data_IF_889708282148
#
_entry.id   IF_889708282148
#
_cell.length_a   1.000
_cell.length_b   1.000
_cell.length_c   1.000
_cell.angle_alpha   90.00
_cell.angle_beta   90.00
_cell.angle_gamma   90.00
#
_symmetry.space_group_name_H-M   'P 1'
#
loop_
_entity.id
_entity.type
_entity.pdbx_description
1 polymer ?
#
# COMPACT_ATOMS: atom_id res chain seq x y z
N UNK A 1 -15.94 -5.68 6.83
CA UNK A 1 -16.54 -6.21 5.93
C UNK A 1 -17.64 -7.07 7.11
N UNK A 2 -16.67 -8.51 7.14
CA UNK A 2 -17.61 -9.14 8.34
C UNK A 2 -18.94 -8.57 8.49
N UNK A 3 -19.32 -7.52 9.84
CA UNK A 3 -20.01 -7.30 10.14
C UNK A 3 -20.84 -6.62 9.45
N UNK A 4 -20.59 -6.19 8.11
CA UNK A 4 -21.60 -5.75 6.98
C UNK A 4 -22.57 -6.98 6.16
N UNK A 5 -21.57 -7.79 6.21
CA UNK A 5 -21.75 -8.95 5.42
C UNK A 5 -23.07 -9.74 6.60
N UNK A 6 -22.79 -9.58 7.64
CA UNK A 6 -23.45 -10.47 8.62
C UNK A 6 -24.94 -9.69 8.69
N UNK A 7 -24.72 -8.33 8.91
CA UNK A 7 -25.87 -7.46 8.83
C UNK A 7 -26.81 -7.23 7.71
N UNK A 8 -26.27 -7.98 6.33
CA UNK A 8 -26.99 -7.69 5.20
C UNK A 8 -27.59 -9.34 4.88
N UNK A 9 -26.85 -10.13 5.65
CA UNK A 9 -27.87 -11.63 5.46
C UNK A 9 -28.48 -11.39 4.98
N UNK A 10 -29.80 -11.81 3.88
CA UNK A 10 -30.77 -12.57 4.09
C UNK A 10 -31.47 -12.74 5.32
N UNK A 11 -32.58 -12.02 5.72
CA UNK A 11 -32.93 -12.50 7.23
C UNK A 11 -33.94 -14.12 6.85
N UNK A 12 -33.94 -14.79 5.92
CA UNK A 12 -34.01 -16.40 5.63
C UNK A 12 -33.14 -17.11 6.19
N UNK A 13 -33.30 -18.43 6.29
CA UNK A 13 -32.30 -19.54 6.75
C UNK A 13 -30.92 -18.88 6.30
N UNK A 14 -30.02 -18.24 6.99
CA UNK A 14 -28.37 -17.98 6.22
C UNK A 14 -27.35 -19.00 6.71
N UNK A 15 -26.74 -19.17 5.27
CA UNK A 15 -25.82 -20.08 4.70
C UNK A 15 -24.42 -19.68 5.64
N UNK A 16 -24.75 -19.49 7.37
CA UNK A 16 -23.42 -19.43 7.97
C UNK A 16 -21.91 -20.14 7.18
N UNK A 17 -22.25 -21.29 6.61
CA UNK A 17 -20.82 -22.41 6.43
C UNK A 17 -20.91 -21.93 5.01
N UNK A 18 -21.50 -21.81 4.64
CA UNK A 18 -21.09 -21.00 2.98
C UNK A 18 -20.27 -19.50 3.01
N UNK A 19 -20.85 -18.57 3.84
CA UNK A 19 -20.17 -17.59 3.88
C UNK A 19 -18.71 -17.49 5.12
N UNK A 20 -18.69 -18.62 5.66
CA UNK A 20 -17.66 -18.76 6.88
C UNK A 20 -16.62 -18.90 6.00
N UNK A 21 -16.92 -20.14 4.43
CA UNK A 21 -16.22 -20.75 3.80
C UNK A 21 -15.46 -19.57 2.75
N UNK A 22 -16.46 -18.99 2.30
CA UNK A 22 -15.88 -17.91 1.25
C UNK A 22 -14.83 -16.82 2.09
N UNK A 23 -15.28 -16.48 3.46
CA UNK A 23 -14.09 -15.59 4.35
C UNK A 23 -12.81 -16.36 4.69
N UNK A 24 -13.27 -17.49 4.38
CA UNK A 24 -11.65 -18.91 5.54
C UNK A 24 -11.04 -18.86 3.74
N UNK A 25 -11.32 -18.25 2.08
CA UNK A 25 -11.19 -18.74 1.25
C UNK A 25 -10.24 -17.21 0.99
N UNK A 26 -11.07 -16.30 1.21
CA UNK A 26 -10.33 -15.03 0.84
C UNK A 26 -9.81 -14.71 1.65
N UNK A 27 -9.52 -15.12 3.16
CA UNK A 27 -8.95 -14.76 3.71
C UNK A 27 -7.35 -15.51 3.69
N UNK A 28 -7.75 -16.68 3.33
CA UNK A 28 -6.21 -17.63 2.98
C UNK A 28 -5.73 -17.30 1.85
N UNK A 29 -6.31 -16.46 1.02
CA UNK A 29 -5.87 -16.30 -0.59
C UNK A 29 -4.93 -14.87 -0.37
N UNK A 30 -5.42 -14.08 0.34
CA UNK A 30 -5.13 -12.87 0.84
C UNK A 30 -3.78 -12.90 1.35
N UNK A 31 -4.04 -13.99 2.38
CA UNK A 31 -2.69 -14.29 3.24
C UNK A 31 -1.95 -14.98 2.21
N UNK A 32 -2.00 -16.03 1.79
CA UNK A 32 -1.02 -16.42 0.37
C UNK A 32 -0.44 -15.11 -0.64
N UNK A 33 -0.89 -14.64 -1.26
CA UNK A 33 -0.51 -13.47 -1.93
C UNK A 33 -0.09 -12.06 -1.29
N UNK A 34 -0.17 -12.01 -0.05
CA UNK A 34 0.60 -11.09 0.81
C UNK A 34 1.43 -11.36 1.86
N UNK A 35 1.86 -12.90 1.61
CA UNK A 35 2.96 -13.97 2.10
C UNK A 35 4.04 -13.16 2.64
N UNK A 36 4.80 -12.68 1.75
CA UNK A 36 6.01 -12.03 1.52
C UNK A 36 6.45 -10.77 2.42
N UNK A 37 5.07 -10.32 2.52
CA UNK A 37 5.00 -9.00 3.42
C UNK A 37 5.11 -9.39 5.21
N UNK A 38 3.65 -10.28 4.86
CA UNK A 38 2.83 -10.55 6.08
C UNK A 38 3.30 -11.56 6.62
N UNK A 39 3.93 -12.59 6.33
CA UNK A 39 5.41 -13.24 7.24
C UNK A 39 6.48 -13.06 8.10
N UNK A 40 7.21 -12.11 7.12
CA UNK A 40 7.69 -11.19 7.52
C UNK A 40 7.91 -10.50 8.46
N UNK A 41 6.53 -9.53 8.69
CA UNK A 41 6.13 -8.81 9.39
C UNK A 41 5.48 -9.76 11.05
N UNK A 42 4.63 -10.69 10.71
CA UNK A 42 4.27 -11.16 11.60
C UNK A 42 5.36 -12.22 12.90
N UNK A 43 6.04 -12.83 12.40
CA UNK A 43 7.33 -12.95 12.85
C UNK A 43 8.06 -11.89 13.72
N UNK A 44 8.32 -11.06 12.75
CA UNK A 44 8.88 -10.07 13.47
C UNK A 44 8.18 -9.22 14.23
N UNK A 45 7.00 -8.82 14.01
CA UNK A 45 5.99 -7.77 14.73
C UNK A 45 6.47 -7.22 16.28
N UNK A 46 7.15 -8.30 17.34
CA UNK A 46 6.78 -7.99 18.54
C UNK A 46 8.09 -7.41 18.85
N UNK A 47 9.42 -6.86 17.72
CA UNK A 47 10.54 -6.31 17.95
C UNK A 47 10.24 -5.33 17.11
N UNK A 48 8.78 -4.37 16.52
CA UNK A 48 8.82 -3.27 15.66
C UNK A 48 7.63 -2.35 16.32
N UNK A 49 8.54 -1.39 16.45
CA UNK A 49 8.11 -0.45 17.31
C UNK A 49 7.29 0.90 16.18
N UNK A 50 6.09 1.17 16.81
CA UNK A 50 5.80 2.32 15.72
C UNK A 50 5.31 3.84 16.56
N UNK A 51 5.48 4.71 16.05
CA UNK A 51 5.41 5.46 16.51
C UNK A 51 3.46 6.01 16.74
N UNK A 52 3.70 6.09 17.55
CA UNK A 52 1.48 6.60 17.69
C UNK A 52 1.65 8.47 17.70
N UNK A 53 0.76 8.49 17.14
CA UNK A 53 -0.01 9.82 17.09
C UNK A 53 -1.16 10.42 18.06
N UNK A 54 -0.13 10.76 19.23
CA UNK A 54 -1.06 10.59 20.54
C UNK A 54 -1.59 12.02 20.94
N UNK A 55 -1.94 13.02 19.87
CA UNK A 55 -2.55 13.67 19.98
C UNK A 55 -3.53 14.02 18.10
N UNK A 56 -3.14 12.57 18.00
CA UNK A 56 -4.36 13.05 16.79
C UNK A 56 -4.25 13.65 15.92
N UNK A 57 -3.34 14.93 15.75
CA UNK A 57 -2.88 15.59 14.93
C UNK A 57 -3.14 15.46 13.57
N UNK A 58 -2.67 14.34 12.84
CA UNK A 58 -2.82 14.32 11.69
C UNK A 58 -4.10 13.47 10.99
N UNK A 59 -5.51 14.00 12.10
CA UNK A 59 -6.58 12.80 11.33
C UNK A 59 -7.41 14.10 11.34
N UNK A 60 -8.45 13.41 10.02
CA UNK A 60 -9.55 14.72 10.29
C UNK A 60 -10.58 14.21 11.05
N UNK A 61 -11.95 15.36 11.41
CA UNK A 61 -13.20 15.18 11.55
C UNK A 61 -13.87 14.52 10.60
N UNK A 62 -14.62 13.74 10.85
CA UNK A 62 -15.72 13.16 10.03
C UNK A 62 -16.32 13.74 8.49
N UNK A 63 -16.65 15.34 9.67
CA UNK A 63 -17.40 15.79 8.94
C UNK A 63 -16.85 16.26 7.27
N UNK A 64 -15.39 16.30 7.53
CA UNK A 64 -14.46 16.68 6.63
C UNK A 64 -13.77 16.02 5.66
N UNK A 65 -13.70 14.71 6.20
CA UNK A 65 -13.22 13.47 5.18
C UNK A 65 -13.43 13.89 3.67
N UNK A 66 -14.98 13.56 4.02
CA UNK A 66 -15.81 13.49 2.01
C UNK A 66 -15.14 14.50 1.19
N UNK A 67 -14.79 15.59 1.54
CA UNK A 67 -14.45 16.82 1.45
C UNK A 67 -13.09 16.45 0.04
N UNK A 68 -12.14 15.62 1.11
CA UNK A 68 -10.89 15.04 0.10
C UNK A 68 -10.91 14.08 -0.80
N UNK A 69 -12.43 13.81 -1.41
CA UNK A 69 -12.85 12.87 -2.21
C UNK A 69 -13.10 13.91 -3.53
N UNK A 70 -13.16 14.74 -3.37
CA UNK A 70 -13.59 15.93 -4.51
C UNK A 70 -13.12 17.48 -4.42
N UNK A 71 -11.92 17.83 -3.77
CA UNK A 71 -10.85 18.91 -3.82
C UNK A 71 -10.54 18.63 -4.56
N UNK A 72 -9.75 19.25 -5.42
CA UNK A 72 -8.60 18.89 -6.41
C UNK A 72 -7.54 19.79 -6.32
N UNK A 73 -7.59 20.90 -5.69
CA UNK A 73 -6.28 22.22 -5.27
C UNK A 73 -5.45 21.27 -4.34
N UNK A 74 -3.97 20.90 -5.09
CA UNK A 74 -3.00 20.94 -3.90
C UNK A 74 -2.87 21.76 -3.14
N UNK A 75 -2.61 23.46 -3.01
CA UNK A 75 -2.91 24.00 -2.15
C UNK A 75 -3.61 24.04 -1.02
N UNK A 76 -5.23 23.37 -1.01
CA UNK A 76 -5.64 23.20 0.43
C UNK A 76 -5.29 22.19 0.99
N UNK A 77 -4.76 20.83 0.75
CA UNK A 77 -4.10 20.36 1.21
C UNK A 77 -2.47 20.56 2.31
N UNK A 78 -2.22 21.77 1.74
CA UNK A 78 -1.39 23.05 2.09
C UNK A 78 -1.16 23.54 3.30
N UNK A 79 -2.60 23.54 4.16
CA UNK A 79 -2.85 24.98 4.36
C UNK A 79 -3.52 24.07 5.56
N UNK A 80 -3.37 25.19 7.33
CA UNK A 80 -4.23 24.21 8.44
C UNK A 80 -5.43 24.93 8.53
N UNK A 81 -6.27 24.71 7.55
CA UNK A 81 -7.45 24.88 7.28
C UNK A 81 -8.65 23.28 7.58
N UNK A 82 -9.83 23.51 8.80
CA UNK A 82 -10.77 22.39 8.70
C UNK A 82 -9.66 21.67 9.25
N UNK A 83 -9.34 21.63 10.67
CA UNK A 83 -8.65 20.90 11.33
C UNK A 83 -7.17 20.00 10.92
N UNK A 84 -6.96 20.32 9.37
CA UNK A 84 -5.58 19.89 8.57
C UNK A 84 -4.48 20.13 9.53
N UNK A 85 -3.38 19.41 9.25
CA UNK A 85 -2.14 19.88 9.46
C UNK A 85 -1.73 19.94 7.67
N UNK A 86 -0.57 20.87 7.71
CA UNK A 86 0.21 21.71 6.81
C UNK A 86 0.70 20.46 5.77
N UNK A 87 0.08 18.87 5.78
CA UNK A 87 0.92 17.65 5.35
C UNK A 87 -0.31 17.42 4.60
N UNK A 88 -0.26 17.59 2.74
CA UNK A 88 -1.39 16.66 1.86
C UNK A 88 -1.32 15.05 1.74
N UNK A 89 -0.16 14.27 2.72
CA UNK A 89 0.40 13.21 2.49
C UNK A 89 -0.51 12.49 3.80
N UNK A 90 -1.38 13.57 4.74
CA UNK A 90 -2.42 12.85 5.65
C UNK A 90 -3.74 13.22 5.02
N UNK A 91 -3.75 13.72 4.32
CA UNK A 91 -5.04 14.23 3.45
C UNK A 91 -5.68 13.99 1.76
N UNK A 92 -4.73 13.41 1.36
CA UNK A 92 -5.52 13.47 -0.02
C UNK A 92 -6.09 12.20 -0.61
N UNK A 93 -7.39 12.24 -0.89
CA UNK A 93 -7.86 10.86 -1.65
C UNK A 93 -8.58 11.02 -2.69
N UNK A 94 -8.45 11.76 -3.46
CA UNK A 94 -8.83 12.45 -5.16
C UNK A 94 -9.73 11.59 -5.80
N UNK A 95 -10.98 11.74 -5.88
CA UNK A 95 -11.69 10.38 -6.89
C UNK A 95 -12.51 11.22 -7.90
N UNK A 96 -12.63 12.43 -7.49
CA UNK A 96 -13.50 13.58 -7.88
C UNK A 96 -15.18 13.44 -8.49
N UNK A 97 -15.61 14.81 -8.43
CA UNK A 97 -17.24 14.68 -8.25
C UNK A 97 -18.05 13.72 -9.26
N UNK A 98 -17.30 13.62 -10.35
CA UNK A 98 -18.18 12.27 -11.40
C UNK A 98 -18.41 11.05 -10.64
N UNK A 99 -17.26 10.38 -9.83
CA UNK A 99 -17.18 9.17 -9.17
C UNK A 99 -18.80 9.50 -7.94
N UNK A 100 -19.02 10.44 -7.47
CA UNK A 100 -19.29 10.62 -6.46
C UNK A 100 -20.52 11.14 -7.02
N UNK A 101 -21.48 11.62 -7.98
CA UNK A 101 -22.49 11.72 -8.37
C UNK A 101 -22.89 10.51 -8.92
N UNK A 102 -22.23 9.78 -10.00
CA UNK A 102 -22.71 8.74 -9.98
C UNK A 102 -22.63 7.39 -9.23
N UNK A 103 -22.11 7.24 -8.31
CA UNK A 103 -22.40 6.49 -6.94
C UNK A 103 -23.96 6.91 -6.23
N UNK A 104 -24.07 8.62 -6.25
CA UNK A 104 -25.29 8.47 -5.73
C UNK A 104 -26.26 8.25 -6.83
N UNK A 105 -26.68 7.85 -8.11
CA UNK A 105 -27.16 7.82 -9.58
C UNK A 105 -27.57 6.18 -8.51
N UNK A 106 -26.35 5.40 -8.59
CA UNK A 106 -26.50 4.17 -8.40
C UNK A 106 -27.20 3.72 -7.18
N UNK A 107 -27.32 4.66 -5.69
CA UNK A 107 -28.12 4.61 -4.61
C UNK A 107 -29.49 4.52 -5.05
N UNK A 108 -29.76 5.81 -5.84
CA UNK A 108 -31.36 5.62 -6.37
C UNK A 108 -31.74 5.53 -7.20
N UNK A 109 -30.94 4.17 -8.13
CA UNK A 109 -31.13 3.87 -9.18
C UNK A 109 -31.41 2.26 -9.21
N UNK A 110 -30.86 1.89 -8.07
CA UNK A 110 -30.62 0.69 -7.68
C UNK A 110 -31.98 -0.13 -7.18
N UNK A 111 -32.43 -0.90 -7.42
CA UNK A 111 -34.10 -1.30 -7.55
C UNK A 111 -34.57 -2.88 -7.19
N UNK A 112 -34.05 -3.29 -7.86
CA UNK A 112 -33.94 -5.01 -7.89
C UNK A 112 -33.68 -5.34 -5.93
N UNK A 113 -34.24 -6.78 -5.70
CA UNK A 113 -33.59 -7.00 -4.51
C UNK A 113 -32.34 -7.25 -4.06
N UNK A 114 -31.56 -7.90 -4.97
CA UNK A 114 -30.14 -8.21 -5.13
C UNK A 114 -29.41 -7.01 -4.97
N UNK A 115 -29.60 -6.39 -6.27
CA UNK A 115 -28.87 -5.11 -6.49
C UNK A 115 -29.49 -4.27 -5.09
N UNK A 116 -30.07 -4.00 -4.52
CA UNK A 116 -30.31 -3.32 -3.12
C UNK A 116 -29.20 -3.86 -2.17
N UNK A 117 -29.09 -5.06 -2.26
CA UNK A 117 -28.39 -5.57 -0.88
C UNK A 117 -27.24 -5.05 -1.50
N UNK A 118 -26.21 -5.15 -2.60
CA UNK A 118 -25.31 -4.85 -3.23
C UNK A 118 -24.88 -3.54 -2.84
N UNK A 119 -25.62 -2.66 -2.93
CA UNK A 119 -25.72 -1.08 -3.04
C UNK A 119 -25.90 -0.83 -1.38
N UNK A 120 -26.49 -1.28 -0.70
CA UNK A 120 -26.40 -1.23 0.57
C UNK A 120 -24.84 -1.87 1.01
N UNK A 121 -24.33 -3.05 0.58
CA UNK A 121 -22.80 -3.23 0.88
C UNK A 121 -21.26 -2.47 0.65
N UNK A 122 -22.02 -1.89 -0.49
CA UNK A 122 -21.05 -0.83 -1.10
C UNK A 122 -21.22 0.68 -0.13
N UNK A 123 -22.54 0.87 0.16
CA UNK A 123 -22.39 2.50 1.14
C UNK A 123 -22.14 1.98 2.27
N UNK A 124 -22.12 0.62 2.97
CA UNK A 124 -21.91 0.67 4.51
C UNK A 124 -20.33 0.85 4.44
N UNK A 125 -19.59 -0.18 3.50
CA UNK A 125 -18.20 -0.64 3.51
C UNK A 125 -17.73 1.01 3.06
N UNK A 126 -18.03 1.82 2.54
CA UNK A 126 -17.88 3.32 2.27
C UNK A 126 -17.69 4.07 3.50
N UNK A 127 -18.85 3.98 4.00
CA UNK A 127 -19.24 4.34 5.20
C UNK A 127 -18.42 4.23 6.57
N UNK A 128 -18.27 2.85 6.58
CA UNK A 128 -17.23 2.31 7.30
C UNK A 128 -15.59 2.63 7.30
N UNK A 129 -15.51 2.72 6.56
CA UNK A 129 -14.00 2.97 5.81
C UNK A 129 -13.61 4.68 6.36
N UNK A 130 -14.79 5.73 6.27
CA UNK A 130 -14.88 6.83 6.20
C UNK A 130 -15.10 7.42 8.00
N UNK A 131 -15.74 6.65 8.88
CA UNK A 131 -16.02 6.44 10.24
C UNK A 131 -14.40 5.93 11.28
N UNK A 132 -14.27 4.69 10.54
CA UNK A 132 -12.43 4.29 11.26
C UNK A 132 -11.75 5.23 10.61
N UNK A 133 -11.73 6.29 9.67
CA UNK A 133 -10.61 7.01 9.50
C UNK A 133 -10.55 7.91 9.94
N UNK A 134 -11.52 8.86 11.21
CA UNK A 134 -12.17 9.96 11.11
C UNK A 134 -11.53 10.21 12.68
N UNK A 135 -12.00 11.50 12.85
CA UNK A 135 -11.07 11.34 14.34
C UNK A 135 -12.44 11.29 16.01
N UNK A 136 -13.60 11.21 15.86
CA UNK A 136 -14.45 11.51 16.56
C UNK A 136 -14.32 9.82 17.39
N UNK A 137 -14.32 8.72 16.54
CA UNK A 137 -14.78 7.53 16.60
C UNK A 137 -13.04 6.78 17.86
N UNK A 138 -11.99 7.69 16.92
CA UNK A 138 -10.67 7.21 17.50
C UNK A 138 -10.68 7.53 19.01
N UNK A 139 -10.63 9.06 19.22
CA UNK A 139 -11.06 9.63 20.32
C UNK A 139 -11.77 9.23 21.82
N UNK A 140 -12.95 8.76 20.72
CA UNK A 140 -14.35 7.59 21.83
C UNK A 140 -13.21 6.74 22.30
N UNK A 141 -12.66 5.40 21.38
CA UNK A 141 -12.09 4.21 21.62
C UNK A 141 -11.20 4.83 22.96
N UNK A 142 -10.19 5.52 22.66
CA UNK A 142 -8.92 6.37 23.42
C UNK A 142 -9.29 6.25 25.04
N UNK A 143 -10.66 7.56 25.28
CA UNK A 143 -11.12 7.80 26.22
C UNK A 143 -11.88 6.78 26.63
N UNK A 144 -12.32 5.63 26.29
CA UNK A 144 -12.92 4.54 26.73
C UNK A 144 -11.77 3.39 27.50
N UNK A 145 -10.60 3.26 26.62
CA UNK A 145 -10.02 2.60 27.16
C UNK A 145 -8.40 3.08 26.89
N UNK A 146 -8.12 4.25 28.17
CA UNK A 146 -6.89 4.71 28.38
C UNK A 146 -5.94 3.85 28.42
N UNK A 147 -4.64 4.09 27.55
CA UNK A 147 -3.18 3.16 27.88
C UNK A 147 -3.58 1.82 28.02
N UNK A 148 -4.79 1.13 27.60
CA UNK A 148 -4.95 -0.29 26.78
C UNK A 148 -4.31 -0.50 25.61
N UNK A 149 -3.93 -1.84 25.55
CA UNK A 149 -3.64 -2.01 23.94
C UNK A 149 -4.22 -2.04 23.03
N UNK A 150 -5.40 -1.56 23.36
CA UNK A 150 -6.09 -1.51 22.63
C UNK A 150 -6.33 0.28 21.87
N UNK A 151 -6.36 1.08 22.98
CA UNK A 151 -6.51 2.85 22.79
C UNK A 151 -4.61 2.78 22.41
N UNK A 152 -3.69 2.10 22.25
CA UNK A 152 -2.75 2.63 21.89
C UNK A 152 -2.45 2.21 20.49
N UNK A 153 -3.26 0.95 20.37
CA UNK A 153 -3.20 0.46 18.23
C UNK A 153 -3.94 1.54 17.51
N UNK A 154 -5.04 2.40 18.53
CA UNK A 154 -5.75 3.24 17.74
C UNK A 154 -5.16 4.80 17.32
N UNK A 155 -4.03 5.03 17.87
CA UNK A 155 -3.38 6.04 18.14
C UNK A 155 -2.27 5.68 17.49
N UNK A 156 -1.81 4.55 16.81
CA UNK A 156 -0.58 3.90 15.83
C UNK A 156 -1.52 3.93 14.49
N UNK A 157 -2.74 4.29 14.01
CA UNK A 157 -3.31 4.35 12.76
C UNK A 157 -2.98 5.64 12.45
N UNK A 158 -1.78 6.17 12.18
CA UNK A 158 -1.70 7.30 11.98
C UNK A 158 -2.05 7.83 10.40
N UNK A 159 -2.24 7.19 9.66
CA UNK A 159 -2.60 7.24 7.99
C UNK A 159 -4.15 7.06 7.68
N UNK A 160 -4.69 8.02 8.22
CA UNK A 160 -6.52 8.25 7.74
C UNK A 160 -6.70 8.12 6.24
N UNK A 161 -6.07 8.54 5.49
CA UNK A 161 -5.71 8.77 4.16
C UNK A 161 -5.94 7.06 3.45
N UNK A 162 -4.99 6.46 4.09
CA UNK A 162 -5.38 5.01 3.44
C UNK A 162 -6.40 4.30 4.32
N UNK A 163 -6.97 4.48 5.01
CA UNK A 163 -8.19 4.27 5.81
C UNK A 163 -9.02 4.64 4.67
N UNK A 164 -9.82 5.98 4.87
CA UNK A 164 -10.33 6.54 4.03
C UNK A 164 -10.65 6.29 2.47
N UNK A 165 -9.15 5.89 2.06
CA UNK A 165 -8.99 5.04 0.51
C UNK A 165 -9.93 4.40 0.43
N UNK A 166 -9.57 3.39 1.49
CA UNK A 166 -10.95 1.90 1.03
C UNK A 166 -12.54 2.02 0.85
N UNK A 167 -12.54 3.46 1.03
CA UNK A 167 -13.96 3.71 0.70
C UNK A 167 -13.83 4.19 -1.04
N UNK A 168 -13.12 4.46 -1.60
CA UNK A 168 -13.09 4.47 -3.10
C UNK A 168 -13.73 3.12 -4.33
N UNK A 169 -13.04 2.40 -3.58
CA UNK A 169 -13.67 1.06 -4.44
C UNK A 169 -14.93 1.09 -4.06
N UNK A 170 -15.94 0.94 -3.15
CA UNK A 170 -17.25 0.74 -2.66
C UNK A 170 -17.76 1.96 -3.52
N UNK A 171 -17.47 3.28 -3.09
CA UNK A 171 -17.98 4.13 -4.27
C UNK A 171 -17.93 4.16 -5.43
N UNK A 172 -16.70 3.88 -6.32
CA UNK A 172 -17.06 3.20 -7.32
C UNK A 172 -17.56 2.25 -8.27
N UNK A 173 -17.93 1.31 -7.08
CA UNK A 173 -18.97 -0.06 -6.92
C UNK A 173 -20.27 0.24 -7.26
N UNK A 174 -20.34 1.32 -6.44
CA UNK A 174 -22.13 2.41 -6.90
C UNK A 174 -21.94 3.23 -8.17
N UNK A 175 -20.78 4.13 -7.93
CA UNK A 175 -20.82 4.46 -9.39
C UNK A 175 -20.79 3.59 -10.51
N UNK A 176 -20.09 2.49 -10.51
CA UNK A 176 -20.92 1.14 -11.75
C UNK A 176 -22.58 0.86 -12.11
N UNK A 177 -23.07 0.85 -10.53
CA UNK A 177 -24.40 0.44 -10.60
C UNK A 177 -25.18 1.95 -11.57
N UNK A 178 -24.50 2.57 -10.95
CA UNK A 178 -25.28 4.71 -11.66
C UNK A 178 -25.40 4.28 -13.37
N UNK A 179 -24.00 4.07 -13.60
CA UNK A 179 -23.37 3.77 -14.99
C UNK A 179 -24.25 3.05 -15.64
N UNK A 180 -24.23 1.59 -15.37
CA UNK A 180 -25.07 0.84 -16.06
C UNK A 180 -26.77 1.30 -15.93
N UNK A 181 -27.26 1.95 -14.89
CA UNK A 181 -28.78 2.12 -14.79
C UNK A 181 -29.09 3.06 -15.68
N UNK A 182 -28.20 4.40 -16.01
CA UNK A 182 -28.21 5.18 -16.98
C UNK A 182 -28.21 5.10 -17.84
N UNK A 183 -27.23 3.55 -18.52
CA UNK A 183 -26.97 3.69 -19.63
C UNK A 183 -28.26 2.97 -20.37
N UNK A 184 -28.48 1.89 -19.74
CA UNK A 184 -29.76 1.33 -19.71
C UNK A 184 -31.40 2.33 -19.93
N UNK A 185 -31.51 3.39 -19.28
CA UNK A 185 -32.51 4.26 -19.25
C UNK A 185 -32.00 5.27 -20.77
N UNK A 186 -31.66 5.70 -21.03
CA UNK A 186 -31.04 6.82 -21.85
C UNK A 186 -31.03 5.79 -23.19
N UNK A 187 -30.61 4.49 -23.27
CA UNK A 187 -30.66 3.84 -24.48
C UNK A 187 -32.44 3.69 -24.82
N UNK A 188 -33.30 3.42 -23.91
CA UNK A 188 -34.23 3.42 -24.25
C UNK A 188 -35.29 4.64 -24.62
N UNK A 189 -34.78 5.65 -23.83
CA UNK A 189 -35.74 7.06 -24.01
C UNK A 189 -35.73 8.15 -25.34
N UNK A 190 -34.57 7.96 -26.46
CA UNK A 190 -34.39 8.62 -27.14
C UNK A 190 -33.14 7.76 -28.45
N UNK A 191 -34.23 7.29 -29.66
CA UNK A 191 -33.43 7.25 -30.75
C UNK A 191 -33.64 8.92 -31.89
N UNK A 192 -32.46 9.17 -31.89
CA UNK A 192 -32.32 9.89 -33.04
C UNK A 192 -32.21 9.22 -34.44
N UNK A 193 -33.23 8.96 -34.87
CA UNK A 193 -32.71 8.73 -36.45
C UNK A 193 -32.65 9.57 -37.51
N UNK A 194 -31.71 9.42 -38.33
CA UNK A 194 -31.42 10.10 -39.79
C UNK A 194 -31.68 9.95 -40.61
N UNK A 195 -33.32 10.04 -41.13
CA UNK A 195 -33.65 9.56 -42.08
C UNK A 195 -32.62 9.90 -43.63
N UNK A 196 -32.01 9.02 -44.26
CA UNK A 196 -31.11 9.23 -45.63
C UNK A 196 -31.90 9.06 -46.92
N UNK A 197 -32.45 10.53 -47.71
CA UNK A 197 -33.45 10.29 -48.68
C UNK A 197 -32.99 9.02 -49.85
N UNK A 198 -31.89 8.68 -49.65
CA UNK A 198 -31.29 7.43 -50.69
C UNK A 198 -31.67 5.90 -49.72
N UNK A 199 -32.30 5.78 -49.31
CA UNK A 199 -32.68 4.49 -48.46
C UNK A 199 -31.88 3.36 -47.78
N UNK A 200 -30.30 4.36 -47.86
CA UNK A 200 -29.39 4.25 -46.34
C UNK A 200 -30.01 3.88 -44.84
N UNK A 201 -29.84 2.95 -44.54
CA UNK A 201 -30.34 2.51 -42.51
C UNK A 201 -29.90 3.79 -42.15
N UNK A 202 -31.06 4.27 -41.52
CA UNK A 202 -30.72 5.18 -40.53
C UNK A 202 -29.98 5.12 -39.38
N UNK A 203 -28.41 6.07 -39.41
CA UNK A 203 -27.44 6.12 -38.31
C UNK A 203 -28.60 6.52 -36.74
N UNK A 204 -28.87 5.35 -36.44
CA UNK A 204 -29.23 5.59 -35.17
C UNK A 204 -28.62 5.96 -33.88
N UNK A 205 -28.45 7.04 -33.56
CA UNK A 205 -27.31 7.35 -32.24
C UNK A 205 -28.47 7.75 -30.85
N UNK A 206 -27.66 6.81 -30.08
CA UNK A 206 -28.80 6.49 -28.60
C UNK A 206 -28.48 7.30 -27.68
N UNK A 207 -29.10 8.01 -26.72
CA UNK A 207 -28.72 9.14 -26.00
C UNK A 207 -27.49 8.14 -25.01
N UNK A 208 -27.55 7.92 -24.86
CA UNK A 208 -26.35 6.72 -23.81
C UNK A 208 -24.68 6.75 -24.35
N UNK A 209 -24.72 7.14 -25.63
CA UNK A 209 -23.09 7.56 -25.58
C UNK A 209 -22.67 8.78 -24.81
N UNK A 210 -23.47 9.47 -25.16
CA UNK A 210 -23.77 10.73 -24.22
C UNK A 210 -22.93 10.78 -22.68
N UNK A 211 -23.04 9.47 -21.96
CA UNK A 211 -22.70 9.14 -20.84
C UNK A 211 -21.47 8.91 -21.25
N UNK A 212 -20.58 8.19 -22.16
CA UNK A 212 -19.24 8.55 -22.46
C UNK A 212 -18.31 9.82 -22.22
N UNK A 213 -18.61 10.64 -22.37
CA UNK A 213 -18.01 12.52 -22.41
C UNK A 213 -17.88 12.22 -21.12
N UNK A 214 -19.02 12.37 -19.90
CA UNK A 214 -18.51 12.79 -18.30
C UNK A 214 -17.92 11.62 -17.76
N UNK A 215 -17.62 10.19 -18.46
CA UNK A 215 -16.53 9.36 -18.07
C UNK A 215 -15.35 9.75 -18.54
N UNK A 216 -15.19 9.83 -19.68
CA UNK A 216 -13.81 10.38 -20.31
C UNK A 216 -13.33 11.58 -19.32
N UNK A 217 -14.22 12.64 -19.13
CA UNK A 217 -13.98 14.01 -18.27
C UNK A 217 -13.59 13.18 -16.92
N UNK A 218 -14.43 12.72 -16.53
CA UNK A 218 -13.79 12.13 -14.69
C UNK A 218 -12.25 11.28 -15.08
N UNK A 219 -12.23 10.51 -15.77
CA UNK A 219 -10.90 9.58 -15.77
C UNK A 219 -9.90 10.76 -15.58
N UNK A 220 -10.40 11.40 -17.04
CA UNK A 220 -9.03 12.59 -17.11
C UNK A 220 -8.50 13.68 -16.06
N UNK A 221 -9.76 14.33 -15.24
CA UNK A 221 -9.66 15.18 -14.13
C UNK A 221 -8.80 13.97 -13.21
N UNK A 222 -8.99 12.99 -12.75
CA UNK A 222 -8.39 12.16 -11.83
C UNK A 222 -6.86 12.13 -12.21
N UNK A 223 -6.60 11.93 -13.57
CA UNK A 223 -5.00 12.01 -13.39
C UNK A 223 -4.73 13.25 -13.67
N UNK A 224 -5.40 14.58 -14.21
CA UNK A 224 -4.54 15.67 -13.81
C UNK A 224 -4.38 16.13 -12.53
N UNK A 225 -5.15 15.70 -11.74
CA UNK A 225 -4.77 15.69 -10.26
C UNK A 225 -3.64 14.87 -9.39
N UNK A 226 -4.00 13.20 -10.18
CA UNK A 226 -2.72 12.32 -9.68
C UNK A 226 -1.78 12.75 -9.94
N UNK A 227 -1.52 13.03 -11.36
CA UNK A 227 -0.03 13.89 -12.04
C UNK A 227 0.44 15.10 -11.17
N UNK A 228 0.13 15.80 -10.15
CA UNK A 228 0.42 16.16 -9.17
C UNK A 228 1.34 16.24 -8.63
N UNK A 229 0.70 14.44 -7.63
CA UNK A 229 1.43 13.74 -6.53
C UNK A 229 2.12 12.47 -6.91
N UNK A 230 1.64 11.95 -8.11
CA UNK A 230 2.75 10.81 -8.39
C UNK A 230 3.39 11.27 -10.10
N UNK A 231 4.69 11.72 -9.76
CA UNK A 231 5.20 12.01 -11.10
C UNK A 231 7.02 11.86 -11.16
N UNK A 232 7.41 11.06 -11.79
CA UNK A 232 8.70 11.26 -12.22
C UNK A 232 9.43 12.76 -12.09
N UNK A 233 10.36 13.18 -11.03
CA UNK A 233 10.87 14.24 -11.32
C UNK A 233 12.48 13.86 -11.97
N UNK A 234 12.94 15.13 -12.41
CA UNK A 234 14.42 14.39 -12.56
C UNK A 234 15.26 15.18 -10.81
N UNK A 235 15.79 14.07 -11.08
CA UNK A 235 16.94 14.18 -9.89
C UNK A 235 18.22 15.68 -9.73
N UNK A 236 17.76 16.43 -8.69
CA UNK A 236 18.25 17.49 -8.51
C UNK A 236 19.60 17.41 -8.79
N UNK A 237 20.28 18.48 -9.01
CA UNK A 237 22.12 17.97 -9.86
C UNK A 237 22.96 18.34 -8.51
N UNK A 238 22.16 18.86 -7.65
CA UNK A 238 22.75 18.78 -6.10
C UNK A 238 23.48 17.07 -5.35
N UNK A 239 22.14 16.41 -5.21
CA UNK A 239 22.15 15.39 -4.81
C UNK A 239 23.26 14.37 -4.77
N UNK A 240 23.84 14.15 -6.46
CA UNK A 240 24.53 12.85 -6.65
C UNK A 240 26.12 13.77 -5.78
N UNK A 241 26.41 15.26 -5.75
CA UNK A 241 27.39 15.67 -5.16
C UNK A 241 27.25 15.37 -3.43
N UNK A 242 26.10 15.58 -2.95
CA UNK A 242 26.14 15.53 -1.62
C UNK A 242 25.95 13.41 -1.26
N UNK A 243 26.01 13.38 -2.15
CA UNK A 243 25.92 11.48 -1.50
C UNK A 243 27.44 11.16 -2.12
N UNK A 244 28.06 11.81 -3.02
CA UNK A 244 29.49 11.76 -3.09
C UNK A 244 30.35 12.00 -2.00
N UNK A 245 29.86 13.27 -1.47
CA UNK A 245 30.25 13.69 -0.34
C UNK A 245 30.34 13.05 1.22
N UNK A 246 28.60 12.39 1.19
CA UNK A 246 29.39 10.89 2.05
C UNK A 246 29.27 9.71 1.83
N UNK A 247 30.31 10.01 0.96
CA UNK A 247 30.86 8.28 1.11
C UNK A 247 32.07 8.33 1.89
N UNK A 248 31.96 7.13 2.76
CA UNK A 248 33.07 6.97 4.21
C UNK A 248 34.13 6.03 3.51
N UNK A 249 35.22 5.79 4.25
CA UNK A 249 36.44 4.89 3.94
C UNK A 249 35.83 3.35 4.20
N UNK A 250 34.70 3.37 5.06
CA UNK A 250 34.10 2.10 5.64
C UNK A 250 33.04 1.91 4.94
N UNK A 251 31.94 1.55 5.85
CA UNK A 251 30.78 1.15 5.81
C UNK A 251 29.96 2.13 6.86
N UNK A 252 30.64 3.14 7.48
CA UNK A 252 30.23 4.08 8.85
C UNK A 252 28.46 4.54 8.21
N UNK A 253 27.59 4.01 9.27
CA UNK A 253 26.24 5.42 9.05
C UNK A 253 26.49 7.00 8.89
N UNK A 254 25.71 7.18 7.90
CA UNK A 254 25.74 8.56 7.20
C UNK A 254 24.02 9.11 7.02
N UNK A 255 23.97 10.20 7.33
CA UNK A 255 22.93 11.16 6.93
C UNK A 255 22.80 12.06 5.62
N UNK A 256 22.07 12.35 4.85
CA UNK A 256 21.87 13.48 4.55
C UNK A 256 21.21 14.23 4.85
N UNK A 257 20.63 15.72 4.29
CA UNK A 257 19.81 16.22 4.73
C UNK A 257 18.59 15.95 5.56
N UNK A 258 17.50 16.43 6.75
CA UNK A 258 17.14 16.06 7.06
C UNK A 258 15.80 16.13 6.65
N UNK A 259 14.75 15.13 5.95
CA UNK A 259 13.31 15.09 5.59
C UNK A 259 13.60 15.50 3.82
N UNK A 260 14.46 15.43 3.42
CA UNK A 260 14.86 15.57 1.79
C UNK A 260 14.61 13.74 1.64
N UNK A 261 13.29 13.50 1.24
CA UNK A 261 13.21 11.75 0.48
C UNK A 261 14.04 11.79 -0.54
N UNK A 262 14.22 13.09 -1.41
CA UNK A 262 15.04 12.70 -2.74
C UNK A 262 16.44 12.00 -2.78
N UNK A 263 16.82 12.08 -1.95
CA UNK A 263 18.25 11.33 -1.23
C UNK A 263 18.64 9.83 -1.54
N UNK A 264 17.53 9.32 -0.71
CA UNK A 264 17.33 8.17 -0.33
C UNK A 264 17.86 6.78 -1.31
N UNK A 265 17.36 6.96 -2.51
CA UNK A 265 17.44 5.71 -3.68
C UNK A 265 19.08 6.44 -4.24
N UNK A 266 19.00 7.77 -4.38
CA UNK A 266 20.61 7.38 -4.66
C UNK A 266 21.79 7.43 -3.58
N UNK A 267 21.17 7.14 -2.32
CA UNK A 267 22.59 7.03 -1.01
C UNK A 267 22.47 5.32 -1.12
N UNK A 268 21.09 4.82 -1.53
CA UNK A 268 20.86 3.45 -1.44
C UNK A 268 21.88 2.72 -2.62
N UNK A 269 21.25 2.80 -3.43
CA UNK A 269 22.55 3.23 -5.40
C UNK A 269 23.76 2.56 -5.11
N UNK A 270 24.40 3.83 -4.14
CA UNK A 270 25.85 3.55 -3.70
C UNK A 270 26.44 3.14 -2.27
N UNK A 271 25.59 2.28 -2.48
CA UNK A 271 25.92 1.67 -0.83
C UNK A 271 25.81 2.03 0.47
N UNK A 272 25.56 3.56 0.26
CA UNK A 272 25.82 4.44 1.83
C UNK A 272 24.66 3.54 2.67
N UNK A 273 24.92 3.47 3.74
CA UNK A 273 24.42 3.39 4.80
C UNK A 273 23.45 4.21 6.21
N UNK A 274 22.31 4.39 6.02
CA UNK A 274 21.40 5.77 6.20
C UNK A 274 21.14 5.51 7.84
N UNK A 275 21.98 6.35 8.83
CA UNK A 275 21.45 6.49 10.37
C UNK A 275 20.09 7.10 10.66
N UNK A 276 19.91 7.75 10.31
CA UNK A 276 18.30 8.42 10.66
C UNK A 276 17.78 8.96 9.19
N UNK A 277 16.77 7.98 9.31
CA UNK A 277 15.44 8.71 8.16
C UNK A 277 14.11 8.04 8.71
N UNK A 278 13.06 8.98 8.48
CA UNK A 278 11.81 9.22 8.41
C UNK A 278 10.59 8.10 8.39
N UNK A 279 11.29 6.29 8.68
CA UNK A 279 10.45 5.60 8.90
C UNK A 279 9.49 5.30 9.29
N UNK A 280 8.55 4.67 9.08
CA UNK A 280 7.00 5.15 9.41
C UNK A 280 6.99 3.77 10.71
N UNK A 281 7.99 3.21 10.94
CA UNK A 281 8.25 2.38 11.97
C UNK A 281 9.76 2.05 12.92
N UNK A 282 10.04 1.49 13.71
CA UNK A 282 11.29 1.46 14.42
C UNK A 282 11.36 0.10 15.06
N UNK A 283 12.87 -0.21 15.84
CA UNK A 283 13.07 -1.10 16.43
C UNK A 283 12.45 -0.75 17.61
N UNK A 284 11.96 -2.20 18.45
CA UNK A 284 11.69 -1.60 20.16
C UNK A 284 12.98 -1.50 20.72
N UNK A 285 13.25 -0.90 21.71
CA UNK A 285 13.97 -0.50 22.39
C UNK A 285 15.73 -0.61 21.57
N UNK A 286 15.90 -0.15 20.08
CA UNK A 286 17.00 0.27 19.83
C UNK A 286 17.19 1.77 19.04
N UNK A 287 17.82 2.41 19.41
CA UNK A 287 18.08 3.70 19.15
C UNK A 287 18.92 3.78 17.77
N UNK A 288 18.61 4.79 17.14
CA UNK A 288 19.40 4.64 15.35
C UNK A 288 21.01 4.92 15.61
N UNK A 289 21.57 4.41 15.00
CA UNK A 289 23.28 4.47 14.95
C UNK A 289 23.34 6.03 15.14
N UNK A 290 24.14 6.29 15.65
CA UNK A 290 25.39 7.76 15.25
C UNK A 290 25.50 7.89 13.65
N UNK A 291 25.61 8.40 12.94
CA UNK A 291 25.87 8.78 12.00
C UNK A 291 27.69 8.98 12.10
N UNK A 292 28.56 8.56 11.44
CA UNK A 292 29.83 8.85 11.57
C UNK A 292 30.25 10.49 10.54
N UNK A 293 29.18 10.57 9.25
CA UNK A 293 29.17 11.80 8.26
C UNK A 293 27.60 12.03 8.56
N UNK A 294 26.96 13.63 8.01
CA UNK A 294 25.92 14.30 8.04
C UNK A 294 26.26 15.33 7.28
N UNK A 295 25.41 15.25 6.27
CA UNK A 295 24.94 16.59 5.35
C UNK A 295 23.96 17.17 5.71
N UNK A 296 23.67 18.36 6.23
CA UNK A 296 22.60 19.37 6.99
C UNK A 296 22.74 20.86 6.38
N UNK A 297 21.79 21.44 5.86
CA UNK A 297 22.07 23.00 5.40
C UNK A 297 21.13 23.81 6.34
N UNK A 298 20.15 23.23 7.29
CA UNK A 298 19.34 24.43 8.23
C UNK A 298 19.74 24.39 9.34
N UNK A 299 20.56 23.32 10.23
CA UNK A 299 20.95 23.50 11.31
C UNK A 299 21.85 22.98 11.51
N UNK A 300 23.09 23.00 13.05
CA UNK A 300 24.22 22.22 13.10
C UNK A 300 23.61 21.03 13.87
N UNK A 301 23.72 19.93 13.42
CA UNK A 301 23.43 18.58 13.98
C UNK A 301 24.46 18.77 15.61
N UNK A 302 23.70 17.74 16.63
CA UNK A 302 24.13 18.00 17.94
C UNK A 302 25.76 17.02 17.80
N UNK A 303 26.51 17.03 19.15
CA UNK A 303 27.47 16.44 18.72
C UNK A 303 28.36 15.99 17.79
N UNK A 304 28.31 16.96 16.81
CA UNK A 304 29.08 17.19 15.55
C UNK A 304 30.44 18.39 15.56
N UNK A 305 30.98 18.21 14.75
CA UNK A 305 31.73 19.25 14.38
C UNK A 305 31.67 19.51 12.94
N UNK A 306 32.17 20.58 12.51
CA UNK A 306 31.75 21.23 11.07
C UNK A 306 33.04 20.56 10.39
N UNK A 307 32.90 19.64 9.48
CA UNK A 307 33.98 19.03 8.27
C UNK A 307 34.07 20.13 6.70
N UNK A 308 33.60 20.73 6.49
CA UNK A 308 33.29 21.30 5.28
C UNK A 308 32.22 21.91 4.49
N UNK A 309 32.51 22.40 3.53
CA UNK A 309 31.29 23.00 2.64
C UNK A 309 31.45 21.43 1.33
N UNK A 310 30.07 21.26 1.20
CA UNK A 310 30.19 20.36 -0.47
C UNK A 310 30.18 21.15 -1.38
N UNK A 311 31.14 21.20 -2.39
CA UNK A 311 31.94 22.05 -4.02
C UNK A 311 30.68 22.08 -4.64
N UNK A 312 29.84 23.33 -5.02
CA UNK A 312 28.92 23.93 -6.11
C UNK A 312 27.75 23.34 -5.36
N UNK A 313 27.59 22.95 -4.15
CA UNK A 313 26.27 22.51 -3.44
C UNK A 313 25.83 24.04 -2.42
N UNK A 314 25.02 25.32 -2.38
CA UNK A 314 25.23 26.23 -1.55
C UNK A 314 24.35 25.42 -0.35
N UNK A 315 24.49 26.34 1.08
CA UNK A 315 23.69 26.11 1.57
C UNK A 315 23.86 24.71 2.47
N UNK A 316 24.52 23.57 1.90
CA UNK A 316 24.77 22.10 2.81
C UNK A 316 26.05 22.15 3.30
N UNK A 317 26.47 21.97 4.47
CA UNK A 317 27.85 21.92 5.27
C UNK A 317 27.41 19.91 5.35
N UNK A 318 29.41 19.78 5.70
CA UNK A 318 29.26 18.57 6.13
C UNK A 318 29.83 18.33 7.24
N UNK A 319 29.87 17.34 8.45
CA UNK A 319 29.66 17.65 10.03
C UNK A 319 29.79 15.98 9.95
N UNK A 320 31.23 15.77 11.09
CA UNK A 320 31.44 14.77 11.28
C UNK A 320 31.01 14.84 12.81
N UNK A 321 30.95 13.16 13.33
CA UNK A 321 30.70 12.98 14.31
C UNK A 321 31.81 13.09 15.35
N UNK A 322 31.30 14.26 16.51
CA UNK A 322 32.52 14.54 17.22
C UNK A 322 33.46 13.38 18.25
N UNK A 323 33.04 12.32 18.41
CA UNK A 323 33.62 10.94 18.69
C UNK A 323 34.03 10.03 17.32
N UNK A 324 34.79 9.46 17.52
CA UNK A 324 34.60 8.11 16.27
C UNK A 324 33.42 7.24 16.25
N UNK A 325 32.90 7.03 15.02
CA UNK A 325 32.00 6.18 14.75
C UNK A 325 32.14 5.28 14.06
N UNK A 326 33.19 4.45 14.57
CA UNK A 326 33.37 2.99 13.52
C UNK A 326 32.67 2.46 13.63
N UNK A 327 32.71 2.25 12.12
CA UNK A 327 31.69 0.92 11.93
C UNK A 327 31.65 -0.56 12.59
N UNK A 328 32.99 -1.16 12.25
CA UNK A 328 33.50 -2.46 13.04
C UNK A 328 34.79 -1.97 13.46
N UNK A 329 34.72 -2.31 14.86
CA UNK A 329 36.12 -2.15 15.63
C UNK A 329 35.98 -3.77 17.01
N UNK A 330 37.64 -4.18 16.89
CA UNK A 330 37.52 -5.25 18.51
C UNK A 330 38.05 -4.29 19.47
N UNK A 331 36.97 -4.73 20.19
CA UNK A 331 37.01 -4.33 21.51
C UNK A 331 37.84 -4.92 22.54
N UNK A 332 38.15 -4.58 23.75
CA UNK A 332 39.06 -5.46 24.67
C UNK A 332 38.76 -4.40 25.60
N UNK A 333 39.35 -5.63 26.89
CA UNK A 333 39.12 -5.49 28.45
C UNK A 333 39.57 -4.00 28.75
N UNK A 334 40.49 -3.71 28.60
CA UNK A 334 42.09 -2.47 28.90
C UNK A 334 42.76 -2.51 27.74
N UNK A 335 42.07 -2.20 26.58
CA UNK A 335 43.05 -1.66 25.35
C UNK A 335 42.19 -0.79 24.67
N UNK A 336 42.75 0.13 23.89
CA UNK A 336 42.17 1.15 22.92
C UNK A 336 41.68 -0.06 21.91
N UNK A 337 40.73 0.04 21.20
CA UNK A 337 39.81 -0.61 20.25
C UNK A 337 40.49 -0.21 19.07
N UNK A 338 40.71 -2.14 17.92
CA UNK A 338 40.90 -2.12 16.49
C UNK A 338 40.00 -1.76 15.56
N UNK A 339 40.48 -0.82 14.97
CA UNK A 339 39.76 -0.50 13.91
C UNK A 339 39.53 -0.88 12.65
N UNK A 340 38.82 -1.52 12.28
CA UNK A 340 38.90 -2.68 11.06
C UNK A 340 38.04 -2.16 10.20
N UNK A 341 38.61 -2.82 8.87
CA UNK A 341 38.18 -2.06 7.48
C UNK A 341 37.02 -2.90 7.20
N UNK A 342 35.75 -2.27 7.06
CA UNK A 342 34.06 -3.08 6.02
C UNK A 342 33.75 -2.02 4.70
N UNK A 343 33.43 -3.39 4.06
CA UNK A 343 33.04 -3.24 2.76
C UNK A 343 31.38 -4.41 2.58
N UNK A 344 30.70 -3.56 1.68
CA UNK A 344 30.02 -4.23 1.20
C UNK A 344 28.85 -3.40 1.08
N UNK A 345 27.42 -4.20 0.65
CA UNK A 345 26.13 -3.92 0.46
C UNK A 345 24.99 -4.62 1.43
N UNK A 346 24.40 -3.78 2.01
CA UNK A 346 23.01 -3.75 2.70
C UNK A 346 23.10 -5.17 3.93
N UNK A 347 22.81 -6.20 3.13
CA UNK A 347 22.88 -7.80 3.63
C UNK A 347 24.49 -8.51 3.69
N UNK A 348 25.46 -8.06 2.52
CA UNK A 348 26.37 -8.57 2.62
C UNK A 348 27.65 -7.90 2.70
N UNK A 349 28.11 -8.10 3.82
CA UNK A 349 29.25 -7.22 4.55
C UNK A 349 30.65 -8.51 4.73
N UNK A 350 31.71 -7.43 4.58
CA UNK A 350 32.95 -8.35 4.56
C UNK A 350 33.86 -7.25 5.79
N UNK A 351 34.62 -7.59 6.63
CA UNK A 351 35.12 -7.01 7.79
C UNK A 351 36.49 -7.61 7.65
N UNK A 352 37.85 -6.96 7.55
CA UNK A 352 39.11 -7.39 7.61
C UNK A 352 39.93 -6.41 9.20
N UNK A 353 40.06 -7.54 9.79
CA UNK A 353 41.03 -7.24 10.91
C UNK A 353 42.20 -7.59 11.37
N UNK A 354 42.94 -6.99 11.81
CA UNK A 354 44.18 -7.35 11.86
C UNK A 354 44.53 -7.19 13.67
N UNK A 355 44.14 -7.98 14.37
CA UNK A 355 44.31 -7.93 16.18
C UNK A 355 45.76 -8.21 16.57
N UNK A 356 46.46 -7.64 17.75
CA UNK A 356 47.28 -8.41 18.53
C UNK A 356 47.23 -9.25 19.79
N UNK A 357 45.78 -9.42 19.81
CA UNK A 357 45.21 -9.96 21.54
C UNK A 357 43.87 -10.16 20.75
N UNK A 358 43.20 -11.67 21.46
CA UNK A 358 41.67 -12.08 20.96
C UNK A 358 41.18 -10.64 21.83
N UNK A 359 40.26 -10.58 21.47
CA UNK A 359 38.97 -9.31 21.66
C UNK A 359 37.30 -10.14 20.97
N UNK A 360 36.19 -8.49 20.98
CA UNK A 360 35.17 -8.98 20.51
C UNK A 360 35.05 -7.89 19.65
N UNK A 361 34.76 -8.21 18.21
CA UNK A 361 34.64 -7.90 17.08
C UNK A 361 33.38 -7.37 17.37
N UNK A 362 32.80 -5.48 17.32
CA UNK A 362 31.66 -5.63 17.34
C UNK A 362 31.80 -4.84 15.87
N UNK A 363 30.60 -4.84 15.48
CA UNK A 363 29.77 -4.69 13.57
C UNK A 363 28.33 -3.65 14.83
N UNK A 364 28.54 -2.23 13.99
CA UNK A 364 27.11 -1.38 14.32
C UNK A 364 25.96 -2.04 13.43
N UNK A 365 25.86 -2.79 12.73
CA UNK A 365 24.67 -3.73 11.92
C UNK A 365 23.47 -4.43 13.16
N UNK A 366 22.51 -4.21 12.70
CA UNK A 366 21.74 -3.94 13.74
C UNK A 366 21.55 -6.17 13.59
N UNK A 367 21.57 -6.57 14.69
CA UNK A 367 21.62 -8.21 14.79
C UNK A 367 20.42 -8.70 14.75
N UNK A 368 19.96 -9.51 13.94
CA UNK A 368 18.29 -10.09 13.51
C UNK A 368 18.62 -11.69 13.45
N UNK A 369 17.55 -12.56 13.09
CA UNK A 369 17.63 -13.79 12.61
C UNK A 369 17.35 -13.47 11.28
N UNK A 370 18.43 -14.71 10.95
CA UNK A 370 19.01 -14.37 9.36
C UNK A 370 20.38 -13.82 8.61
N UNK A 371 21.17 -13.50 10.07
CA UNK A 371 22.47 -13.69 9.83
C UNK A 371 23.11 -14.85 10.25
N UNK A 372 23.73 -14.96 9.27
CA UNK A 372 25.01 -15.58 9.33
C UNK A 372 26.84 -15.45 9.01
N UNK A 373 27.15 -15.98 10.48
CA UNK A 373 28.88 -14.81 10.01
C UNK A 373 29.65 -16.15 10.01
N UNK A 374 31.08 -15.90 8.91
CA UNK A 374 32.39 -16.97 9.16
C UNK A 374 33.36 -15.64 9.60
N UNK A 375 34.11 -16.59 10.27
CA UNK A 375 35.57 -16.57 10.36
C UNK A 375 36.59 -17.30 9.65
N UNK A 376 37.01 -16.95 8.80
CA UNK A 376 37.99 -17.50 7.72
C UNK A 376 37.78 -18.51 6.90
N UNK A 377 36.43 -18.79 6.69
CA UNK A 377 35.57 -19.35 5.78
C UNK A 377 34.59 -20.36 7.08
N UNK A 378 34.82 -20.56 8.45
CA UNK A 378 34.36 -21.40 9.40
C UNK A 378 33.38 -20.68 10.08
N UNK A 379 32.44 -20.74 10.33
CA UNK A 379 30.93 -20.73 10.86
C UNK A 379 31.51 -19.93 12.47
N UNK A 380 30.67 -19.07 12.70
CA UNK A 380 30.90 -18.33 14.06
C UNK A 380 29.50 -17.97 14.56
N UNK A 381 29.23 -17.84 16.28
CA UNK A 381 28.71 -17.38 16.65
C UNK A 381 28.24 -16.47 17.04
N UNK A 382 27.10 -15.50 16.98
CA UNK A 382 26.80 -14.05 17.49
C UNK A 382 26.61 -14.06 18.79
N UNK A 383 27.11 -13.28 19.59
CA UNK A 383 27.44 -13.34 21.22
C UNK A 383 26.33 -11.85 21.71
N UNK A 384 25.97 -10.94 21.14
CA UNK A 384 25.57 -10.00 21.50
C UNK A 384 23.88 -9.85 20.91
N UNK A 385 22.99 -9.18 21.47
CA UNK A 385 21.98 -8.92 20.88
C UNK A 385 21.35 -7.86 20.36
N UNK A 386 22.22 -6.44 20.19
CA UNK A 386 21.75 -5.20 19.71
C UNK A 386 22.77 -5.10 18.36
N UNK A 387 24.06 -5.09 18.51
CA UNK A 387 25.19 -5.20 17.66
C UNK A 387 25.47 -6.35 17.15
N UNK A 388 25.80 -6.66 15.71
CA UNK A 388 26.77 -7.88 15.42
C UNK A 388 27.80 -8.14 16.05
N UNK A 389 28.06 -9.15 17.57
CA UNK A 389 29.09 -8.97 17.80
C UNK A 389 29.91 -11.08 17.93
N UNK A 390 30.84 -10.75 18.20
CA UNK A 390 31.35 -12.45 18.40
C UNK A 390 32.87 -12.33 18.64
N UNK A 391 33.48 -13.30 19.72
CA UNK A 391 34.91 -13.67 20.09
C UNK A 391 35.76 -13.44 18.50
N UNK A 392 36.74 -12.55 18.48
CA UNK A 392 37.71 -12.70 17.52
C UNK A 392 39.24 -13.16 18.22
N UNK A 393 40.08 -13.74 17.56
CA UNK A 393 41.12 -14.01 18.09
C UNK A 393 42.00 -13.44 17.70
N UNK A 394 43.68 -13.38 18.29
CA UNK A 394 44.72 -12.59 18.14
C UNK A 394 44.88 -13.08 16.26
N UNK A 395 45.41 -12.31 15.26
CA UNK A 395 45.21 -12.18 14.10
C UNK A 395 45.01 -11.64 13.22
N UNK A 396 45.31 -11.75 11.79
CA UNK A 396 44.65 -11.27 10.62
C UNK A 396 43.51 -12.34 10.40
N UNK A 397 42.02 -11.54 10.18
CA UNK A 397 40.85 -12.12 9.68
C UNK A 397 40.33 -11.31 8.88
N UNK A 398 39.08 -12.30 7.94
CA UNK A 398 38.12 -11.65 7.12
C UNK A 398 37.13 -12.54 8.08
N UNK A 399 35.97 -11.53 7.82
CA UNK A 399 34.72 -11.98 8.47
C UNK A 399 33.95 -11.59 7.54
N UNK A 400 32.86 -12.56 7.43
CA UNK A 400 31.61 -12.54 6.11
C UNK A 400 30.96 -12.47 7.41
N UNK A 401 29.63 -11.08 6.46
CA UNK A 401 28.35 -11.42 7.46
C UNK A 401 27.24 -11.34 6.14
N UNK A 402 26.85 -12.48 6.11
CA UNK A 402 25.42 -12.73 5.45
C UNK A 402 24.21 -12.90 5.73
N UNK A 403 23.41 -11.98 5.54
CA UNK A 403 21.77 -11.80 5.80
C UNK A 403 20.92 -12.28 5.06
N UNK A 404 20.53 -13.63 5.29
CA UNK A 404 19.84 -14.89 4.56
C UNK A 404 18.20 -14.66 5.21
N UNK A 405 17.60 -14.09 5.52
CA UNK A 405 15.92 -14.72 6.12
C UNK A 405 15.62 -15.79 5.47
N UNK A 406 14.98 -16.66 6.10
CA UNK A 406 14.57 -17.53 5.37
C UNK A 406 12.91 -17.52 5.03
N UNK A 407 12.37 -16.24 5.84
CA UNK A 407 11.11 -16.04 5.91
C UNK A 407 10.89 -15.23 4.58
N UNK A 408 11.63 -14.58 4.03
CA UNK A 408 11.48 -14.03 2.35
C UNK A 408 11.61 -15.17 1.37
N UNK A 409 12.35 -15.81 1.67
CA UNK A 409 11.89 -17.63 0.25
C UNK A 409 10.38 -17.92 0.30
N UNK A 410 10.19 -18.38 2.14
CA UNK A 410 8.86 -18.99 2.03
C UNK A 410 7.64 -18.26 1.94
N UNK A 411 7.74 -16.38 1.85
CA UNK A 411 6.73 -15.43 1.72
C UNK A 411 6.76 -15.53 -0.17
N UNK A 412 7.70 -15.74 -0.58
CA UNK A 412 7.78 -15.80 -2.37
C UNK A 412 7.02 -17.12 -2.82
N UNK A 413 7.25 -18.19 -2.10
CA UNK A 413 7.33 -19.54 -2.15
C UNK A 413 5.38 -19.79 -2.59
N UNK A 414 4.92 -19.22 -0.99
CA UNK A 414 3.64 -18.94 -0.70
C UNK A 414 3.10 -18.34 -1.62
N UNK A 415 3.51 -16.93 -2.38
CA UNK A 415 2.60 -16.08 -2.65
C UNK A 415 2.43 -16.87 -4.25
N UNK A 416 3.71 -17.47 -4.32
CA UNK A 416 3.04 -18.44 -5.82
C UNK A 416 2.40 -19.30 -5.32
N UNK A 417 2.09 -20.20 -4.91
CA UNK A 417 0.92 -20.86 -4.34
C UNK A 417 -0.36 -19.85 -4.29
N UNK A 418 -0.74 -19.06 -3.77
CA UNK A 418 -1.60 -18.08 -3.80
C UNK A 418 -1.68 -18.15 -5.12
N UNK A 419 -0.83 -17.36 -5.83
CA UNK A 419 -1.40 -17.22 -7.70
C UNK A 419 -2.03 -18.59 -8.05
N UNK A 420 -1.21 -19.72 -8.10
CA UNK A 420 -1.70 -20.66 -8.55
C UNK A 420 -3.19 -20.99 -8.07
N UNK A 421 -3.49 -20.97 -6.45
CA UNK A 421 -4.66 -20.93 -6.31
C UNK A 421 -6.04 -19.78 -6.86
N UNK A 422 -5.42 -18.60 -6.85
CA UNK A 422 -6.45 -17.55 -7.77
C UNK A 422 -6.53 -18.24 -8.91
N UNK A 423 -5.84 -18.58 -9.83
CA UNK A 423 -6.18 -19.07 -11.23
C UNK A 423 -7.05 -19.79 -11.32
N UNK A 424 -6.72 -20.84 -10.28
CA UNK A 424 -7.39 -22.33 -10.13
C UNK A 424 -8.62 -22.15 -9.73
N UNK A 425 -9.36 -21.25 -8.94
CA UNK A 425 -10.51 -20.43 -8.13
C UNK A 425 -11.11 -19.18 -9.50
N UNK A 426 -10.17 -18.87 -9.85
CA UNK A 426 -10.56 -18.21 -11.60
C UNK A 426 -11.38 -18.96 -12.19
N UNK A 427 -10.69 -20.42 -12.81
CA UNK A 427 -10.94 -20.78 -13.71
C UNK A 427 -12.05 -21.63 -13.59
N UNK A 428 -12.27 -22.06 -12.09
CA UNK A 428 -13.58 -22.91 -11.74
C UNK A 428 -15.00 -22.31 -12.50
N UNK A 429 -15.86 -23.31 -12.62
CA UNK A 429 -16.88 -22.75 -13.11
C UNK A 429 -17.60 -22.16 -11.85
N UNK A 430 -18.23 -21.13 -11.95
CA UNK A 430 -18.86 -20.57 -11.09
C UNK A 430 -20.21 -21.02 -11.58
N UNK A 431 -20.77 -22.03 -10.44
CA UNK A 431 -22.11 -22.45 -10.64
C UNK A 431 -22.90 -21.44 -9.76
N UNK A 432 -22.31 -20.03 -9.83
CA UNK A 432 -23.41 -19.06 -9.87
C UNK A 432 -24.51 -18.67 -10.60
N UNK A 433 -24.26 -19.33 -12.01
CA UNK A 433 -24.85 -19.34 -13.59
C UNK A 433 -26.38 -20.18 -13.00
N UNK A 434 -25.76 -21.63 -12.35
CA UNK A 434 -26.73 -22.52 -11.85
C UNK A 434 -27.47 -22.32 -10.99
N UNK A 435 -27.66 -21.38 -9.83
CA UNK A 435 -28.59 -21.00 -8.44
C UNK A 435 -29.69 -19.81 -9.29
N UNK A 436 -28.87 -18.89 -10.67
CA UNK A 436 -29.38 -18.09 -10.61
C UNK A 436 -30.36 -18.89 -11.92
N UNK A 437 -30.49 -20.01 -12.63
CA UNK A 437 -30.98 -20.62 -13.73
C UNK A 437 -32.05 -21.20 -12.87
N UNK A 438 -32.17 -21.89 -11.77
CA UNK A 438 -33.31 -22.28 -10.83
C UNK A 438 -34.51 -21.41 -10.32
N UNK A 439 -33.62 -19.99 -9.86
CA UNK A 439 -34.62 -19.06 -9.41
C UNK A 439 -35.22 -18.03 -10.89
N UNK A 440 -34.75 -18.29 -12.38
CA UNK A 440 -35.38 -17.19 -12.99
C UNK A 440 -36.19 -18.36 -13.75
N UNK A 441 -35.84 -19.63 -13.72
CA UNK A 441 -37.23 -20.81 -14.33
C UNK A 441 -38.87 -20.56 -13.09
N UNK A 442 -38.28 -20.45 -11.93
CA UNK A 442 -39.39 -19.90 -11.14
C UNK A 442 -40.44 -18.97 -10.90
N UNK A 443 -39.27 -17.73 -11.30
CA UNK A 443 -39.98 -16.36 -12.26
C UNK A 443 -41.00 -16.56 -13.32
N UNK A 444 -40.48 -17.53 -14.61
CA UNK A 444 -40.89 -17.95 -15.67
C UNK A 444 -42.06 -18.28 -15.90
N UNK A 445 -42.10 -19.41 -14.58
CA UNK A 445 -43.22 -19.91 -14.34
C UNK A 445 -44.48 -19.23 -14.07
N UNK A 446 -44.26 -18.11 -13.03
CA UNK A 446 -45.12 -17.70 -12.74
C UNK A 446 -46.20 -15.92 -13.64
N UNK A 447 -45.26 -15.91 -14.39
CA UNK A 447 -45.76 -14.82 -15.43
C UNK A 447 -46.72 -15.28 -16.84
N UNK A 448 -46.60 -16.56 -16.54
CA UNK A 448 -47.37 -17.27 -17.76
C UNK A 448 -48.85 -17.61 -17.50
N UNK A 449 -49.30 -16.81 -16.37
CA UNK A 449 -51.07 -16.80 -15.93
C UNK A 449 -51.59 -16.28 -16.07
N UNK A 450 -50.88 -14.75 -16.61
CA UNK A 450 -51.37 -13.60 -17.01
C UNK A 450 -51.79 -13.57 -18.40
N UNK A 451 -52.77 -13.46 -19.23
CA UNK A 451 -52.78 -13.68 -20.21
C UNK A 451 -52.44 -12.19 -20.86
N UNK A 452 -52.52 -11.43 -22.23
CA UNK A 452 -52.41 -10.87 -23.21
C UNK A 452 -50.60 -10.26 -22.64
N UNK A 453 -50.02 -10.96 -23.91
CA UNK A 453 -49.24 -10.18 -25.06
C UNK A 453 -48.68 -11.08 -25.61
N UNK A 454 -49.66 -11.10 -26.67
CA UNK A 454 -49.24 -11.96 -28.08
C UNK A 454 -49.39 -11.37 -29.04
N UNK A 455 -47.54 -10.43 -29.41
CA UNK A 455 -47.50 -9.69 -30.22
C UNK A 455 -45.96 -9.70 -30.47
N UNK A 456 -45.33 -10.31 -31.97
CA UNK A 456 -43.88 -9.89 -32.32
C UNK A 456 -42.68 -10.97 -31.71
N UNK A 457 -42.85 -12.18 -31.83
CA UNK A 457 -41.83 -13.27 -31.62
C UNK A 457 -41.66 -14.12 -32.78
N UNK A 458 -41.77 -13.29 -33.89
CA UNK A 458 -41.26 -13.78 -35.75
C UNK A 458 -39.75 -12.78 -36.06
N UNK A 459 -39.16 -13.86 -35.47
CA UNK A 459 -37.63 -13.73 -36.06
C UNK A 459 -36.44 -14.25 -35.34
N UNK A 460 -36.74 -15.38 -34.81
CA UNK A 460 -34.96 -16.12 -34.37
C UNK A 460 -35.45 -16.97 -35.22
N UNK A 461 -34.89 -17.32 -36.69
CA UNK A 461 -34.36 -17.63 -37.50
C UNK A 461 -33.10 -17.10 -37.93
N UNK A 462 -32.29 -15.91 -37.14
CA UNK A 462 -31.41 -15.85 -37.18
C UNK A 462 -30.02 -16.56 -36.64
N UNK A 463 -30.75 -17.05 -35.58
CA UNK A 463 -29.83 -17.52 -34.25
C UNK A 463 -29.23 -19.13 -34.49
N UNK A 464 -29.78 -19.88 -35.67
CA UNK A 464 -29.54 -21.29 -36.50
C UNK A 464 -28.40 -21.16 -36.99
N UNK A 465 -27.94 -19.66 -37.72
CA UNK A 465 -27.15 -19.99 -38.69
C UNK A 465 -26.13 -19.57 -38.58
N UNK A 466 -25.63 -18.77 -37.23
CA UNK A 466 -24.73 -18.42 -36.45
C UNK A 466 -23.88 -19.10 -35.54
N UNK A 467 -24.98 -20.65 -35.37
CA UNK A 467 -24.29 -21.84 -34.49
C UNK A 467 -23.97 -22.47 -35.70
N UNK A 468 -24.48 -22.86 -36.84
CA UNK A 468 -23.66 -23.42 -37.88
C UNK A 468 -21.96 -23.30 -38.65
N UNK A 469 -21.73 -21.62 -38.40
CA UNK A 469 -20.76 -20.82 -38.88
C UNK A 469 -19.40 -20.89 -38.03
N UNK A 470 -19.87 -20.99 -36.54
CA UNK A 470 -18.70 -21.57 -35.83
C UNK A 470 -18.32 -23.25 -35.20
N UNK A 471 -19.11 -23.91 -35.82
CA UNK A 471 -18.95 -25.07 -35.97
C UNK A 471 -17.85 -25.69 -36.58
N UNK A 472 -16.63 -25.53 -36.26
CA UNK A 472 -15.47 -26.09 -37.01
C UNK A 472 -14.23 -26.64 -36.68
N UNK A 473 -14.72 -27.95 -36.37
CA UNK A 473 -13.33 -29.09 -36.26
C UNK A 473 -12.34 -29.33 -34.76
N UNK A 474 -13.14 -30.01 -34.25
CA UNK A 474 -12.02 -30.92 -33.26
C UNK A 474 -10.95 -31.91 -34.54
N UNK A 475 -9.53 -31.40 -33.76
CA UNK A 475 -8.48 -32.41 -33.31
C UNK A 475 -7.34 -32.59 -32.32
#
# INVERSE_FOLDING_TARGET
>A
MLPLTLILLPWGKPNFGLVARRYAQAFALAFLLAAPFVLSFALNFSQVTKAADVNFGGIQPFTFIPLSFVVNDPRFYGTPILAMAPFPALYVNYIGWMAILLALVGVRMARAGTETRVMLFLLLAAMTAVIVASLEPRQFINQQFPKSWLGYQIMSLRSSPVIAGLAVLPILGLGAIGVDRLFVKLAVQLQIGIQNANGAKPLAFTLNWLLVLPLIWGVWNVKQVTQGWIRMDALAPNVPRVIAALHTPTLEWVNFPWGEVGYLESAMARGLKIAGYPFAWGWKDRPSPAPALQAEGKWAPKETVEAGSIPEVDGIKLYRAATNQEYAQVEYASAEPTICAAQGDAGDIDVACETRQAGELVVKENNWSGWNVTVDGKAAQIENERWIALALPAGKHLIQLRYRPWEGMLGFALLGLGCVWAIFLWRKPNNFAAVNAEQVFLVGASFENSGQFNVLLSSLDGLDRLRAAFGGRSR
#
